data_IF_499522439993
#
_entry.id   IF_499522439993
#
_cell.length_a   1.000
_cell.length_b   1.000
_cell.length_c   1.000
_cell.angle_alpha   90.00
_cell.angle_beta   90.00
_cell.angle_gamma   90.00
#
_symmetry.space_group_name_H-M   'P 1'
#
loop_
_entity.id
_entity.type
_entity.pdbx_description
1 polymer ?
#
# COMPACT_ATOMS: atom_id res chain seq x y z
N UNK A 1 -11.09 -19.89 0.74
CA UNK A 1 -10.28 -20.20 1.29
C UNK A 1 -9.77 -18.79 1.66
N UNK A 2 -10.41 -18.38 2.76
CA UNK A 2 -9.92 -16.76 3.12
C UNK A 2 -8.53 -16.59 3.70
N UNK A 3 -7.97 -16.15 3.66
CA UNK A 3 -6.81 -16.11 4.54
C UNK A 3 -6.05 -14.35 4.66
N UNK A 4 -6.95 -13.65 5.13
CA UNK A 4 -5.93 -12.20 5.62
C UNK A 4 -7.24 -11.66 5.94
N UNK A 5 -7.69 -11.48 6.99
CA UNK A 5 -8.65 -10.81 7.87
C UNK A 5 -8.72 -11.48 9.32
N UNK A 6 -8.07 -11.92 9.99
CA UNK A 6 -8.05 -11.94 11.64
C UNK A 6 -6.68 -12.16 12.63
N UNK A 7 -6.43 -11.25 12.56
CA UNK A 7 -4.60 -10.41 13.56
C UNK A 7 -5.03 -9.55 13.52
N UNK A 8 -6.56 -9.53 14.61
CA UNK A 8 -6.59 -7.92 15.88
C UNK A 8 -7.78 -8.11 16.48
N UNK A 9 -7.35 -8.87 17.49
CA UNK A 9 -8.53 -8.90 18.48
C UNK A 9 -8.55 -10.72 18.64
N UNK A 10 -7.74 -11.23 19.19
CA UNK A 10 -8.00 -12.53 20.33
C UNK A 10 -7.50 -12.51 21.38
N UNK A 11 -7.23 -12.48 22.24
CA UNK A 11 -6.70 -12.50 23.77
C UNK A 11 -6.45 -14.34 24.11
N UNK A 12 -5.14 -14.79 23.71
CA UNK A 12 -4.29 -16.05 23.61
C UNK A 12 -3.58 -16.65 22.42
N UNK A 13 -3.79 -15.85 21.33
CA UNK A 13 -2.27 -16.65 20.09
C UNK A 13 -1.28 -16.80 21.03
N UNK A 14 -0.42 -17.77 20.70
CA UNK A 14 1.05 -17.88 20.51
C UNK A 14 1.40 -16.26 19.57
N UNK A 15 2.39 -15.73 20.35
CA UNK A 15 3.26 -14.98 19.33
C UNK A 15 3.42 -14.24 18.54
N UNK A 16 2.81 -14.04 17.49
CA UNK A 16 3.16 -13.66 16.10
C UNK A 16 5.19 -14.05 16.21
N UNK A 17 5.55 -14.90 15.35
CA UNK A 17 7.33 -15.17 14.85
C UNK A 17 7.73 -14.16 14.66
N UNK A 18 8.69 -13.03 14.97
CA UNK A 18 9.36 -11.95 14.71
C UNK A 18 10.02 -12.31 13.60
N UNK A 19 10.44 -11.36 12.73
CA UNK A 19 11.19 -10.90 11.74
C UNK A 19 12.19 -12.07 11.60
N UNK A 20 13.06 -11.65 12.90
CA UNK A 20 14.53 -12.55 13.29
C UNK A 20 14.28 -14.20 13.13
N UNK A 21 13.25 -14.29 13.94
CA UNK A 21 12.47 -16.04 13.94
C UNK A 21 12.01 -16.65 12.36
N UNK A 22 11.16 -15.57 11.74
CA UNK A 22 10.85 -16.17 10.35
C UNK A 22 12.02 -16.06 9.04
N UNK A 23 13.31 -15.17 9.73
CA UNK A 23 14.46 -15.31 8.79
C UNK A 23 15.09 -16.47 9.00
N UNK A 24 15.72 -16.99 10.48
CA UNK A 24 16.03 -18.22 10.23
C UNK A 24 15.57 -19.32 9.67
N UNK A 25 14.41 -19.38 10.05
CA UNK A 25 13.55 -20.59 9.42
C UNK A 25 13.19 -20.52 8.49
N UNK A 26 13.34 -19.73 7.34
CA UNK A 26 13.44 -19.38 5.88
C UNK A 26 14.73 -19.82 5.37
N UNK A 27 15.87 -19.55 5.97
CA UNK A 27 17.58 -19.97 5.67
C UNK A 27 17.85 -21.14 6.44
N UNK A 28 16.66 -21.75 7.25
CA UNK A 28 17.06 -23.38 7.25
C UNK A 28 16.28 -24.04 6.41
N UNK A 29 15.78 -24.03 5.57
CA UNK A 29 15.04 -24.52 4.39
C UNK A 29 15.78 -23.83 3.24
N UNK A 30 16.39 -22.98 3.01
CA UNK A 30 17.14 -22.64 1.94
C UNK A 30 18.57 -23.01 1.89
N UNK A 31 18.86 -23.53 3.44
CA UNK A 31 20.50 -24.31 3.35
C UNK A 31 19.91 -26.03 2.89
N UNK A 32 18.13 -26.00 3.17
CA UNK A 32 18.76 -27.76 2.49
C UNK A 32 18.04 -27.70 0.68
N UNK A 33 17.59 -26.57 0.33
CA UNK A 33 17.12 -26.25 -1.15
C UNK A 33 17.09 -25.26 -1.50
N UNK A 34 18.46 -24.51 -1.96
CA UNK A 34 18.59 -23.22 -2.53
C UNK A 34 18.10 -22.50 -3.46
N UNK A 35 17.19 -23.64 -4.28
CA UNK A 35 16.25 -23.74 -5.47
C UNK A 35 14.54 -23.30 -4.93
N UNK A 36 14.38 -23.49 -3.79
CA UNK A 36 13.32 -23.44 -3.13
C UNK A 36 12.47 -22.12 -3.21
N UNK A 37 12.11 -21.31 -4.74
CA UNK A 37 11.40 -19.87 -4.59
C UNK A 37 10.25 -19.34 -3.81
N UNK A 38 9.48 -20.67 -3.24
CA UNK A 38 9.19 -20.05 -2.07
C UNK A 38 9.44 -19.66 -0.70
N UNK A 39 10.41 -20.69 -0.60
CA UNK A 39 11.88 -19.99 0.62
C UNK A 39 12.15 -19.14 0.56
N UNK A 40 12.76 -18.55 -0.63
CA UNK A 40 13.09 -16.88 -0.81
C UNK A 40 11.81 -16.56 -0.73
N UNK A 41 10.74 -16.40 -1.26
CA UNK A 41 9.69 -15.15 -1.10
C UNK A 41 9.54 -15.12 0.56
N UNK A 42 9.12 -16.10 1.39
CA UNK A 42 9.42 -16.27 2.58
C UNK A 42 10.23 -15.47 3.55
N UNK A 43 11.33 -15.75 2.79
CA UNK A 43 12.21 -15.18 3.69
C UNK A 43 12.44 -13.38 3.28
N UNK A 44 11.95 -13.26 1.78
CA UNK A 44 11.42 -11.18 1.49
C UNK A 44 10.78 -10.89 2.30
N UNK A 45 9.87 -11.67 2.77
CA UNK A 45 8.38 -11.11 3.51
C UNK A 45 9.05 -11.08 5.13
N UNK A 46 9.93 -11.86 5.48
CA UNK A 46 10.61 -11.81 6.55
C UNK A 46 11.36 -10.56 6.84
N UNK A 47 12.11 -10.41 5.96
CA UNK A 47 13.18 -9.32 5.83
C UNK A 47 12.26 -7.74 6.08
N UNK A 48 11.03 -7.74 4.89
CA UNK A 48 10.39 -7.01 5.28
C UNK A 48 9.74 -6.33 7.16
N UNK A 49 9.27 -7.54 7.29
CA UNK A 49 8.67 -7.32 8.61
C UNK A 49 9.70 -6.97 9.49
N UNK A 50 11.32 -7.95 9.50
CA UNK A 50 12.15 -6.86 10.29
C UNK A 50 12.72 -5.42 10.17
N UNK A 51 12.88 -5.22 9.09
CA UNK A 51 12.39 -3.89 8.48
C UNK A 51 11.55 -3.10 9.33
N UNK A 52 10.36 -3.10 9.17
CA UNK A 52 8.91 -2.32 10.21
C UNK A 52 9.36 -2.37 11.44
N UNK A 53 9.75 -3.63 12.31
CA UNK A 53 10.36 -3.75 13.22
C UNK A 53 11.30 -2.80 14.01
N UNK A 54 12.50 -2.95 13.42
CA UNK A 54 13.47 -2.08 13.17
C UNK A 54 12.96 -0.82 13.51
N UNK A 55 13.04 -0.22 12.43
CA UNK A 55 11.91 1.04 12.53
C UNK A 55 11.52 1.86 13.02
N UNK A 56 10.66 1.05 14.13
CA UNK A 56 9.71 1.25 15.54
C UNK A 56 10.93 1.35 16.54
N UNK A 57 11.80 1.06 16.41
CA UNK A 57 12.97 0.60 17.57
C UNK A 57 14.09 1.80 17.32
N UNK A 58 13.81 2.27 16.54
CA UNK A 58 15.40 3.13 16.04
C UNK A 58 15.11 4.49 16.58
N UNK A 59 16.53 4.52 16.86
CA UNK A 59 16.70 6.19 17.38
C UNK A 59 16.96 6.81 15.93
N UNK A 60 16.52 8.09 16.12
CA UNK A 60 17.12 9.07 14.70
C UNK A 60 17.95 9.20 13.60
N UNK A 61 19.29 8.73 14.39
CA UNK A 61 20.52 8.63 14.02
C UNK A 61 20.86 7.35 12.74
N UNK A 62 20.02 6.24 13.69
CA UNK A 62 21.05 4.68 13.65
C UNK A 62 19.67 3.94 11.90
N UNK A 63 20.38 4.11 11.06
CA UNK A 63 19.44 3.50 9.74
C UNK A 63 20.19 2.23 8.93
N UNK A 64 21.19 1.68 10.31
CA UNK A 64 22.02 0.42 9.52
C UNK A 64 20.95 -0.73 9.54
N UNK A 65 20.47 -1.49 10.54
CA UNK A 65 19.54 -2.08 10.92
C UNK A 65 18.39 -2.48 9.54
N UNK A 66 17.58 -1.41 9.29
CA UNK A 66 16.57 -1.01 8.46
C UNK A 66 17.40 -1.20 7.17
N UNK A 67 18.47 -0.90 6.85
CA UNK A 67 18.86 -0.81 5.50
C UNK A 67 19.22 -1.89 5.20
N UNK A 68 20.07 -2.72 6.25
CA UNK A 68 20.29 -4.05 6.01
C UNK A 68 19.08 -5.46 5.98
N UNK A 69 18.08 -5.05 6.03
CA UNK A 69 16.42 -5.37 6.10
C UNK A 69 15.85 -5.42 4.50
N UNK A 70 15.91 -4.55 4.26
CA UNK A 70 15.38 -3.92 3.16
C UNK A 70 16.49 -4.41 1.73
N UNK A 71 17.38 -4.33 2.15
CA UNK A 71 18.85 -5.42 1.31
C UNK A 71 18.68 -6.71 0.97
N UNK A 72 18.41 -7.25 2.22
CA UNK A 72 18.16 -8.74 2.56
C UNK A 72 16.81 -8.73 2.25
N UNK A 73 15.90 -8.17 1.69
CA UNK A 73 14.47 -7.84 1.09
C UNK A 73 14.42 -8.13 -0.49
N UNK A 74 15.31 -7.10 -0.57
CA UNK A 74 15.34 -6.85 -2.74
C UNK A 74 16.14 -8.07 -2.67
N UNK A 75 17.01 -8.84 -2.36
CA UNK A 75 18.22 -10.12 -2.73
C UNK A 75 17.17 -11.39 -2.71
N UNK A 76 16.50 -11.80 -1.65
CA UNK A 76 15.30 -12.74 -1.44
C UNK A 76 14.20 -12.74 -2.14
N UNK A 77 13.81 -11.44 -2.82
CA UNK A 77 12.27 -11.25 -3.70
C UNK A 77 13.06 -11.15 -5.08
N UNK A 78 14.18 -10.68 -5.20
CA UNK A 78 14.60 -10.53 -6.99
C UNK A 78 14.62 -12.42 -7.00
N UNK A 79 15.57 -12.81 -6.00
CA UNK A 79 15.50 -14.44 -6.54
C UNK A 79 14.39 -14.98 -6.67
N UNK A 80 13.45 -14.90 -5.51
CA UNK A 80 11.87 -15.99 -5.38
C UNK A 80 11.39 -15.36 -7.12
N UNK A 81 11.56 -14.03 -7.19
CA UNK A 81 10.53 -13.51 -8.74
C UNK A 81 11.48 -14.33 -9.94
N UNK A 82 12.63 -14.48 -9.62
CA UNK A 82 13.50 -15.52 -10.85
C UNK A 82 13.26 -16.80 -11.10
N UNK A 83 13.10 -17.66 -9.60
CA UNK A 83 13.05 -18.82 -9.63
C UNK A 83 11.56 -19.38 -10.21
N UNK A 84 10.21 -18.30 -9.56
CA UNK A 84 8.78 -18.51 -9.70
C UNK A 84 8.50 -18.29 -10.82
N UNK A 85 9.20 -17.78 -12.04
CA UNK A 85 9.29 -17.55 -13.68
C UNK A 85 8.52 -16.52 -13.60
N UNK A 86 8.42 -15.90 -14.84
CA UNK A 86 7.77 -14.25 -15.51
C UNK A 86 6.89 -14.26 -14.87
N UNK A 87 6.41 -12.72 -14.82
CA UNK A 87 5.03 -12.51 -14.24
C UNK A 87 4.22 -12.80 -15.20
N UNK A 88 2.93 -12.97 -14.44
CA UNK A 88 1.68 -14.15 -14.64
C UNK A 88 1.98 -15.18 -14.71
N UNK A 89 3.53 -15.76 -14.78
CA UNK A 89 3.29 -17.31 -14.85
C UNK A 89 3.07 -18.24 -12.98
N UNK A 90 3.04 -17.42 -12.22
CA UNK A 90 2.74 -18.06 -10.64
C UNK A 90 2.21 -16.72 -9.72
N UNK A 91 1.61 -16.78 -8.78
CA UNK A 91 1.12 -16.22 -7.86
C UNK A 91 2.08 -15.66 -6.72
N UNK A 92 2.35 -16.68 -6.42
CA UNK A 92 3.90 -16.22 -5.60
C UNK A 92 5.31 -15.69 -6.53
N UNK A 93 5.42 -15.86 -7.56
CA UNK A 93 6.07 -14.92 -8.60
C UNK A 93 5.58 -13.49 -8.71
N UNK A 94 4.04 -13.25 -9.01
CA UNK A 94 3.53 -12.12 -9.26
C UNK A 94 3.71 -11.44 -7.53
N UNK A 95 3.87 -12.34 -6.45
CA UNK A 95 3.57 -11.40 -5.16
C UNK A 95 5.32 -10.75 -4.81
N UNK A 96 6.29 -11.99 -5.66
CA UNK A 96 7.57 -11.66 -5.10
C UNK A 96 8.10 -10.20 -5.80
N UNK A 97 7.25 -10.05 -7.00
CA UNK A 97 7.29 -8.39 -7.71
C UNK A 97 6.60 -7.47 -7.00
N UNK A 98 5.48 -7.50 -6.83
CA UNK A 98 4.88 -6.52 -5.80
C UNK A 98 5.34 -6.45 -4.33
N UNK A 99 5.95 -7.27 -3.59
CA UNK A 99 6.51 -6.83 -2.07
C UNK A 99 8.05 -6.50 -2.22
N UNK A 100 8.77 -6.07 -3.89
CA UNK A 100 9.39 -5.62 -3.86
C UNK A 100 9.04 -3.88 -4.16
N UNK A 101 8.19 -3.88 -4.57
CA UNK A 101 7.94 -2.38 -3.88
C UNK A 101 7.60 -2.10 -2.84
N UNK A 102 7.10 -2.69 -2.09
CA UNK A 102 7.01 -2.66 -0.70
C UNK A 102 8.39 -2.23 -0.32
N UNK A 103 9.29 -2.77 -0.81
CA UNK A 103 10.67 -2.92 -0.27
C UNK A 103 11.53 -1.42 -0.60
N UNK A 104 11.23 -1.22 -1.62
CA UNK A 104 11.63 0.38 -2.10
C UNK A 104 10.81 1.29 -1.60
N UNK A 105 9.55 1.25 -1.56
CA UNK A 105 8.76 2.14 -0.65
C UNK A 105 9.47 1.87 1.25
N UNK A 106 10.21 1.26 1.97
CA UNK A 106 11.26 1.33 3.12
C UNK A 106 12.17 2.23 2.70
N UNK A 107 12.64 2.04 1.61
CA UNK A 107 14.14 2.72 1.02
C UNK A 107 14.23 4.20 1.53
N UNK A 108 12.80 4.83 0.07
CA UNK A 108 11.87 5.91 0.67
C UNK A 108 12.10 6.95 1.15
N UNK A 109 11.57 6.06 2.31
CA UNK A 109 10.93 6.21 3.56
C UNK A 109 12.76 6.58 4.70
N UNK A 110 13.27 5.53 4.56
CA UNK A 110 14.85 5.84 5.10
C UNK A 110 15.39 7.30 4.51
N UNK A 111 14.96 7.85 3.12
CA UNK A 111 15.67 8.86 2.60
C UNK A 111 14.96 9.80 2.85
N UNK A 112 13.72 10.13 3.75
CA UNK A 112 13.01 11.25 4.45
C UNK A 112 13.59 11.51 5.43
N UNK A 113 14.52 10.23 6.20
CA UNK A 113 15.01 10.54 7.61
C UNK A 113 16.13 11.32 7.67
N UNK A 114 17.11 11.52 6.17
CA UNK A 114 18.29 12.09 6.17
C UNK A 114 17.91 13.63 5.14
N UNK A 115 17.07 14.09 4.09
CA UNK A 115 16.85 14.41 3.30
C UNK A 115 15.27 15.53 3.20
N UNK A 116 14.85 14.90 3.93
CA UNK A 116 13.40 15.28 3.96
C UNK A 116 12.50 14.86 2.68
N UNK A 117 11.63 15.59 2.54
CA UNK A 117 10.36 14.87 1.74
C UNK A 117 10.32 14.56 -0.06
N UNK A 118 11.29 15.31 0.02
CA UNK A 118 12.58 15.64 -1.62
C UNK A 118 13.12 14.36 -1.75
N UNK A 119 14.53 14.36 -0.68
CA UNK A 119 15.25 13.24 -0.69
C UNK A 119 14.39 11.85 -0.92
N UNK A 120 13.21 11.93 -0.25
CA UNK A 120 12.26 10.56 0.28
C UNK A 120 11.77 10.71 -1.43
N UNK A 121 11.19 11.59 -1.83
CA UNK A 121 10.86 11.53 -3.82
C UNK A 121 12.06 11.10 -4.92
N UNK A 122 13.17 11.89 -4.42
CA UNK A 122 14.63 11.53 -5.27
C UNK A 122 14.63 10.31 -5.21
N UNK A 123 15.13 9.61 -3.64
CA UNK A 123 15.52 8.18 -3.80
C UNK A 123 14.54 6.86 -4.22
N UNK A 124 13.69 7.50 -5.41
CA UNK A 124 12.71 6.85 -6.13
C UNK A 124 13.34 6.87 -7.47
N UNK A 125 14.32 7.19 -7.26
CA UNK A 125 15.05 7.44 -9.17
C UNK A 125 15.13 5.81 -9.65
N UNK A 126 15.32 6.22 -10.67
CA UNK A 126 14.83 5.29 -12.04
C UNK A 126 14.83 3.77 -11.31
N UNK A 127 13.83 3.03 -10.69
CA UNK A 127 13.51 1.85 -10.52
C UNK A 127 14.31 0.53 -11.65
N UNK A 128 14.42 -0.34 -10.85
CA UNK A 128 14.94 -1.54 -11.59
C UNK A 128 13.87 -1.93 -12.89
N UNK A 129 14.41 -2.26 -13.94
CA UNK A 129 13.36 -2.17 -14.97
C UNK A 129 12.16 -3.61 -14.61
N UNK A 130 12.60 -4.42 -14.54
CA UNK A 130 11.61 -5.12 -13.62
C UNK A 130 10.89 -5.49 -12.13
N UNK A 131 10.85 -4.34 -12.02
CA UNK A 131 10.40 -4.11 -10.90
C UNK A 131 8.55 -3.07 -11.52
N UNK A 132 7.85 -4.15 -12.02
CA UNK A 132 6.80 -4.08 -12.44
C UNK A 132 5.52 -4.80 -11.40
N UNK A 133 4.65 -3.58 -11.44
CA UNK A 133 3.07 -3.59 -10.63
C UNK A 133 2.41 -4.76 -11.78
N UNK A 134 1.86 -5.87 -11.24
CA UNK A 134 0.52 -6.65 -12.13
C UNK A 134 -0.43 -5.31 -12.99
N UNK A 135 -1.06 -5.68 -13.96
CA UNK A 135 -1.68 -4.76 -14.60
C UNK A 135 -3.20 -4.11 -13.84
N UNK A 136 -3.70 -5.24 -12.68
CA UNK A 136 -5.16 -5.19 -12.19
C UNK A 136 -4.47 -4.16 -10.91
N UNK A 137 -3.11 -4.06 -10.31
CA UNK A 137 -2.90 -3.12 -9.47
C UNK A 137 -2.02 -1.87 -9.71
N UNK A 138 -1.46 -1.46 -11.08
CA UNK A 138 -1.47 -0.41 -11.92
C UNK A 138 -2.45 -0.13 -12.01
N UNK A 139 -3.79 -0.33 -12.85
CA UNK A 139 -5.28 0.16 -12.52
C UNK A 139 -5.56 0.54 -11.48
N UNK A 140 -5.77 -0.29 -10.16
CA UNK A 140 -5.90 -0.03 -8.95
C UNK A 140 -5.14 1.56 -8.24
N UNK A 141 -4.14 1.88 -8.74
CA UNK A 141 -2.87 2.89 -8.38
C UNK A 141 -3.60 4.19 -9.23
N UNK A 142 -3.42 4.42 -10.20
CA UNK A 142 -3.94 4.89 -11.00
C UNK A 142 -5.43 5.04 -10.61
N UNK A 143 -6.38 4.69 -10.54
CA UNK A 143 -7.58 4.75 -10.30
C UNK A 143 -7.72 5.56 -8.48
N UNK A 144 -7.33 5.32 -7.79
CA UNK A 144 -6.93 5.51 -6.42
C UNK A 144 -6.26 7.29 -6.20
N UNK A 145 -5.24 7.36 -7.71
CA UNK A 145 -4.58 8.45 -7.59
C UNK A 145 -5.61 9.56 -8.21
N UNK A 146 -6.31 9.07 -9.27
CA UNK A 146 -7.22 9.98 -9.86
C UNK A 146 -8.21 10.44 -9.06
N UNK A 147 -8.95 9.54 -8.19
CA UNK A 147 -9.85 9.58 -7.33
C UNK A 147 -9.53 10.98 -6.07
N UNK A 148 -8.18 11.27 -5.83
CA UNK A 148 -8.29 12.16 -4.87
C UNK A 148 -7.84 13.44 -5.38
N UNK A 149 -8.68 14.36 -4.84
CA UNK A 149 -8.77 16.01 -5.14
C UNK A 149 -7.43 16.71 -5.08
N UNK A 150 -7.44 16.91 -6.05
CA UNK A 150 -5.66 18.15 -6.57
C UNK A 150 -5.27 18.57 -5.04
N UNK A 151 -4.03 18.28 -4.97
CA UNK A 151 -3.00 19.01 -4.12
C UNK A 151 -3.34 17.99 -2.76
N UNK A 152 -4.06 17.23 -2.49
CA UNK A 152 -5.05 16.20 -1.38
C UNK A 152 -3.57 15.44 -0.77
N UNK A 153 -4.19 14.71 0.54
CA UNK A 153 -3.06 13.66 0.85
C UNK A 153 -3.58 12.07 0.61
N UNK A 154 -3.38 10.94 -0.20
CA UNK A 154 -3.76 9.94 -0.12
C UNK A 154 -3.59 8.74 0.88
N UNK A 155 -4.42 8.71 1.80
CA UNK A 155 -4.27 7.94 2.85
C UNK A 155 -4.49 6.17 2.56
N UNK A 156 -3.63 5.61 2.59
CA UNK A 156 -3.57 3.68 1.64
C UNK A 156 -4.02 3.20 3.43
N UNK A 157 -4.66 1.91 3.23
CA UNK A 157 -4.63 1.16 4.04
C UNK A 157 -4.08 -0.45 4.67
N UNK A 158 -3.17 -0.83 3.31
CA UNK A 158 -2.68 -1.89 3.46
C UNK A 158 -1.75 -2.33 2.42
N UNK A 159 -1.52 -3.73 1.93
CA UNK A 159 -0.55 -4.25 1.40
C UNK A 159 -1.08 -4.30 -0.39
N UNK A 160 -2.17 -4.02 -0.53
CA UNK A 160 -2.53 -3.76 -1.98
C UNK A 160 -2.98 -2.22 -2.32
N UNK A 161 -3.29 -1.40 -1.50
CA UNK A 161 -3.58 -0.13 -2.41
C UNK A 161 -2.41 0.73 -2.24
N UNK A 162 -1.95 0.69 -1.03
CA UNK A 162 -0.20 1.13 -0.53
C UNK A 162 1.00 0.95 -1.58
N UNK A 163 1.11 -0.22 -2.01
CA UNK A 163 2.19 -0.27 -3.28
C UNK A 163 1.65 0.11 -4.50
N UNK A 164 0.60 -0.42 -4.87
CA UNK A 164 -0.10 0.36 -6.01
C UNK A 164 -0.08 2.04 -5.99
N UNK A 165 -0.27 2.51 -5.35
CA UNK A 165 -0.83 3.94 -5.23
C UNK A 165 1.03 4.74 -5.28
N UNK A 166 1.64 3.73 -4.55
CA UNK A 166 2.92 4.63 -4.14
C UNK A 166 3.80 4.41 -5.43
N UNK A 167 3.62 3.15 -6.33
CA UNK A 167 4.43 2.95 -7.79
C UNK A 167 3.80 4.03 -8.66
N UNK A 168 2.45 4.09 -9.00
CA UNK A 168 1.79 5.10 -9.84
C UNK A 168 2.32 6.42 -9.58
N UNK A 169 2.59 6.76 -8.36
CA UNK A 169 2.59 8.06 -8.25
C UNK A 169 3.91 8.85 -8.04
N UNK A 170 5.04 7.77 -7.89
CA UNK A 170 6.50 8.32 -7.83
C UNK A 170 7.18 7.45 -8.84
N UNK A 171 7.06 6.23 -8.97
CA UNK A 171 7.94 5.44 -9.77
C UNK A 171 7.27 5.77 -11.34
N UNK A 172 5.67 5.57 -11.42
CA UNK A 172 5.76 6.58 -12.98
C UNK A 172 5.34 8.17 -13.02
N UNK A 173 5.42 8.33 -11.77
CA UNK A 173 4.92 10.50 -11.64
C UNK A 173 3.46 10.49 -11.92
N UNK A 174 2.78 9.73 -11.80
CA UNK A 174 1.64 10.74 -12.16
C UNK A 174 0.83 11.45 -10.65
N UNK A 175 0.38 12.26 -11.08
CA UNK A 175 -0.40 12.84 -9.91
C UNK A 175 0.85 13.28 -8.90
N UNK A 176 1.85 14.54 -9.31
CA UNK A 176 2.99 14.84 -8.17
C UNK A 176 2.57 15.87 -7.22
N UNK A 177 1.65 16.20 -7.44
CA UNK A 177 0.45 17.56 -6.30
C UNK A 177 0.40 16.66 -5.33
N UNK A 178 -0.17 15.11 -5.28
CA UNK A 178 -0.47 14.43 -3.79
C UNK A 178 0.28 14.11 -2.76
N UNK A 179 0.00 14.43 -1.95
CA UNK A 179 1.06 13.40 -0.90
C UNK A 179 0.15 12.48 -0.33
N UNK A 180 1.21 11.44 -0.07
CA UNK A 180 0.96 9.97 0.13
C UNK A 180 1.13 9.36 1.68
N UNK A 181 0.58 8.47 2.11
CA UNK A 181 0.81 8.28 3.39
C UNK A 181 -0.31 6.69 3.82
N UNK A 182 1.08 6.06 3.68
CA UNK A 182 0.69 4.60 4.07
C UNK A 182 0.48 4.81 5.58
N UNK A 183 -0.95 4.32 6.05
CA UNK A 183 -1.40 3.92 7.64
C UNK A 183 -0.21 3.21 8.39
N UNK A 184 -0.39 1.90 7.99
CA UNK A 184 1.04 1.06 8.32
C UNK A 184 2.48 1.94 9.07
N UNK A 185 2.97 2.32 8.02
CA UNK A 185 3.81 3.31 8.27
C UNK A 185 3.72 4.67 8.99
N UNK A 186 2.71 5.46 9.10
CA UNK A 186 2.73 6.46 10.01
C UNK A 186 2.68 6.04 11.38
N UNK A 187 2.06 4.68 11.55
CA UNK A 187 2.05 4.52 12.71
C UNK A 187 3.43 3.93 13.19
N UNK A 188 4.28 2.80 12.28
CA UNK A 188 5.32 1.96 12.99
C UNK A 188 6.40 2.70 12.78
N UNK A 189 6.60 4.30 12.10
CA UNK A 189 7.89 4.73 11.72
C UNK A 189 7.60 6.22 12.80
N UNK A 190 8.20 6.40 13.46
CA UNK A 190 8.03 7.57 14.25
C UNK A 190 8.73 9.04 13.74
N UNK A 191 10.02 8.22 13.25
CA UNK A 191 10.79 9.14 12.29
C UNK A 191 10.00 9.89 11.63
N UNK A 192 9.86 8.88 10.65
CA UNK A 192 9.47 9.17 9.18
C UNK A 192 8.05 10.24 9.89
N UNK A 193 7.14 10.13 10.54
CA UNK A 193 5.81 10.70 11.17
C UNK A 193 6.25 12.14 11.62
N UNK A 194 7.40 11.59 12.37
CA UNK A 194 7.95 13.08 12.58
C UNK A 194 8.16 14.40 11.80
N UNK A 195 8.48 14.00 10.69
CA UNK A 195 9.63 14.60 9.65
C UNK A 195 7.96 14.88 8.81
N UNK A 196 7.29 14.25 8.75
CA UNK A 196 5.59 14.30 7.79
C UNK A 196 5.35 15.65 8.27
N UNK A 197 5.26 15.09 9.77
CA UNK A 197 4.23 16.28 10.56
C UNK A 197 4.85 18.23 10.15
N UNK A 198 6.24 17.63 10.44
CA UNK A 198 6.66 18.60 10.52
C UNK A 198 6.80 20.11 8.82
N UNK A 199 7.04 19.03 7.98
CA UNK A 199 6.82 19.75 6.40
C UNK A 199 5.56 19.73 6.05
N UNK A 200 4.49 19.28 6.89
CA UNK A 200 3.06 19.97 6.41
C UNK A 200 2.31 20.76 7.85
N UNK A 201 3.56 20.90 8.65
CA UNK A 201 3.10 22.07 9.34
C UNK A 201 2.10 21.60 10.55
N UNK A 202 1.90 20.62 10.58
CA UNK A 202 0.56 19.86 11.76
C UNK A 202 1.10 20.20 12.68
N UNK A 203 2.08 21.03 13.35
CA UNK A 203 2.23 21.27 14.85
C UNK A 203 2.24 20.00 15.70
N UNK A 204 2.47 20.46 17.11
CA UNK A 204 2.60 19.33 18.31
C UNK A 204 1.51 18.07 17.91
N UNK A 205 0.06 18.64 17.57
CA UNK A 205 -1.04 17.82 17.47
C UNK A 205 -1.48 16.79 16.12
N UNK A 206 0.09 16.72 15.36
CA UNK A 206 0.09 16.02 14.26
C UNK A 206 1.36 14.56 14.14
N UNK A 207 1.56 14.72 15.67
CA UNK A 207 2.91 13.63 15.89
C UNK A 207 2.02 12.29 16.76
N UNK A 208 0.63 12.54 16.95
CA UNK A 208 -0.05 11.27 17.50
C UNK A 208 -1.50 11.43 17.15
N UNK A 209 -2.68 10.89 17.88
CA UNK A 209 -3.70 10.07 16.72
C UNK A 209 -4.58 11.35 15.94
N UNK A 210 -4.19 12.32 16.68
CA UNK A 210 -4.88 13.78 16.09
C UNK A 210 -5.03 13.78 14.95
N UNK A 211 -3.68 13.12 14.23
CA UNK A 211 -2.92 14.12 12.89
C UNK A 211 -3.95 14.18 11.49
N UNK A 212 -4.55 13.55 11.55
CA UNK A 212 -5.88 13.32 10.47
C UNK A 212 -6.30 14.63 10.37
N UNK A 213 -7.49 14.51 11.46
CA UNK A 213 -8.25 15.70 11.70
C UNK A 213 -7.09 17.16 11.70
N UNK A 214 -5.69 17.24 11.71
CA UNK A 214 -4.83 18.44 11.91
C UNK A 214 -4.36 18.68 10.39
N UNK A 215 -4.53 16.94 9.42
CA UNK A 215 -4.25 17.52 8.34
C UNK A 215 -5.31 18.43 7.29
N UNK A 216 -6.30 17.16 7.69
CA UNK A 216 -7.64 17.87 7.12
C UNK A 216 -8.35 19.29 7.04
N UNK A 217 -7.82 19.82 7.70
CA UNK A 217 -7.95 20.94 8.67
C UNK A 217 -6.71 22.64 7.79
N UNK A 218 -5.95 21.58 6.91
CA UNK A 218 -4.98 22.42 5.94
C UNK A 218 -5.39 22.06 4.13
N UNK A 219 -6.07 20.84 4.32
CA UNK A 219 -5.64 20.23 2.54
C UNK A 219 -6.99 19.06 2.74
N UNK A 220 -7.62 18.82 1.35
CA UNK A 220 -8.05 17.98 1.08
C UNK A 220 -7.44 16.47 2.02
N UNK A 221 -8.01 15.78 2.30
CA UNK A 221 -7.38 14.15 2.80
C UNK A 221 -8.30 13.11 2.52
N UNK A 222 -7.85 12.15 1.37
CA UNK A 222 -8.53 11.05 0.86
C UNK A 222 -8.31 9.95 1.14
N UNK A 223 -8.83 9.01 1.42
CA UNK A 223 -8.70 7.39 2.58
C UNK A 223 -9.00 6.09 1.28
N UNK A 224 -8.25 5.64 0.29
CA UNK A 224 -9.35 4.49 0.08
C UNK A 224 -9.88 3.44 0.85
N UNK A 225 -10.37 3.03 -0.38
CA UNK A 225 -11.81 2.21 -0.12
C UNK A 225 -11.28 0.66 0.53
N UNK A 226 -10.09 0.88 0.76
CA UNK A 226 -9.37 -0.46 1.13
C UNK A 226 -9.34 -0.54 3.01
N UNK A 227 -9.86 0.37 3.22
CA UNK A 227 -10.10 0.58 4.79
C UNK A 227 -11.83 0.36 4.81
N UNK A 228 -11.98 -0.48 6.08
CA UNK A 228 -13.57 -1.13 6.01
C UNK A 228 -14.06 0.25 6.82
N UNK A 229 -13.81 0.96 7.27
CA UNK A 229 -14.34 2.33 8.18
C UNK A 229 -13.23 3.37 7.80
N UNK A 230 -13.85 4.56 7.15
CA UNK A 230 -12.72 5.46 6.93
C UNK A 230 -12.15 5.71 8.52
N UNK A 231 -10.90 6.42 9.16
CA UNK A 231 -10.20 6.58 10.12
C UNK A 231 -10.69 7.57 10.56
N UNK A 232 -11.31 7.72 12.48
CA UNK A 232 -11.78 8.73 13.17
C UNK A 232 -11.54 10.15 12.63
N UNK A 233 -12.35 11.10 12.28
CA UNK A 233 -11.78 12.43 12.27
C UNK A 233 -12.62 13.26 14.06
N UNK A 234 -11.58 14.70 13.99
CA UNK A 234 -12.28 15.28 15.12
C UNK A 234 -13.61 16.16 15.13
N UNK A 235 -14.71 16.01 16.28
CA UNK A 235 -15.88 16.26 15.98
C UNK A 235 -16.11 18.03 15.16
N UNK A 236 -16.95 17.97 14.55
CA UNK A 236 -16.96 19.17 13.89
C UNK A 236 -16.46 18.57 12.08
N UNK A 237 -15.82 17.41 11.58
CA UNK A 237 -15.67 17.16 10.60
C UNK A 237 -16.14 15.51 9.93
N UNK A 238 -16.45 15.64 8.86
CA UNK A 238 -17.21 14.25 8.39
C UNK A 238 -16.30 14.24 6.77
N UNK A 239 -16.55 12.84 6.88
CA UNK A 239 -16.33 11.87 5.69
C UNK A 239 -17.18 11.94 4.81
N UNK A 240 -16.64 12.95 3.13
CA UNK A 240 -17.66 12.64 2.06
C UNK A 240 -17.39 11.18 1.73
N UNK A 241 -18.41 10.47 1.29
CA UNK A 241 -18.07 9.31 0.49
C UNK A 241 -18.04 10.07 -1.31
N UNK A 242 -16.79 9.45 -1.94
CA UNK A 242 -16.30 9.36 -2.85
C UNK A 242 -16.45 8.05 -3.66
N UNK A 243 -16.23 7.82 -5.19
CA UNK A 243 -16.42 6.77 -5.73
C UNK A 243 -15.53 5.73 -5.65
N UNK A 244 -14.52 6.23 -5.24
CA UNK A 244 -12.91 5.20 -4.70
C UNK A 244 -12.18 5.71 -3.16
N UNK A 245 -12.81 6.58 -2.73
CA UNK A 245 -12.34 7.34 -1.66
C UNK A 245 -13.44 8.41 -1.03
N UNK A 246 -12.72 8.11 0.66
CA UNK A 246 -13.37 8.65 1.11
C UNK A 246 -12.59 10.00 1.64
N UNK A 247 -13.20 11.66 1.70
CA UNK A 247 -12.46 12.99 1.59
C UNK A 247 -13.06 13.41 2.38
N UNK A 248 -11.85 14.35 2.72
CA UNK A 248 -12.39 15.37 3.76
C UNK A 248 -11.84 16.76 4.31
N UNK A 249 -11.81 17.49 4.21
CA UNK A 249 -11.48 18.79 4.46
C UNK A 249 -11.94 19.61 3.03
N UNK A 250 -10.88 21.20 3.21
CA UNK A 250 -11.09 22.30 2.10
C UNK A 250 -10.72 22.06 0.91
N UNK A 251 -11.44 22.51 -0.12
CA UNK A 251 -11.14 22.80 -1.41
C UNK A 251 -11.26 21.13 -1.83
N UNK A 252 -12.02 20.27 -2.06
CA UNK A 252 -12.48 18.99 -2.14
C UNK A 252 -12.05 19.02 -3.80
N UNK A 253 -12.28 20.18 -4.63
CA UNK A 253 -12.60 20.14 -6.35
C UNK A 253 -14.06 19.51 -6.15
N UNK A 254 -13.99 19.29 -7.58
CA UNK A 254 -15.08 18.63 -8.31
C UNK A 254 -15.04 16.85 -8.06
N UNK A 255 -15.97 16.01 -7.96
CA UNK A 255 -15.64 14.55 -8.10
C UNK A 255 -15.54 14.31 -9.19
N UNK A 256 -14.74 13.04 -9.15
CA UNK A 256 -14.31 12.18 -10.34
C UNK A 256 -15.85 11.31 -10.74
N UNK A 257 -16.17 11.72 -12.36
CA UNK A 257 -17.43 11.08 -12.08
C UNK A 257 -17.11 9.40 -12.24
N UNK A 258 -17.84 8.46 -11.71
CA UNK A 258 -17.83 6.93 -11.92
C UNK A 258 -16.83 6.29 -13.00
N UNK A 259 -17.70 6.92 -14.61
CA UNK A 259 -17.23 6.15 -15.74
C UNK A 259 -16.19 6.70 -15.97
N UNK A 260 -15.47 7.79 -15.19
CA UNK A 260 -14.01 7.91 -16.00
C UNK A 260 -13.15 7.07 -15.01
N UNK A 261 -13.71 6.34 -14.39
CA UNK A 261 -12.22 5.22 -14.02
C UNK A 261 -12.92 3.65 -14.89
N UNK A 262 -11.21 3.17 -15.22
CA UNK A 262 -11.44 1.91 -15.51
C UNK A 262 -10.62 0.78 -14.97
N UNK A 263 -11.95 -0.20 -15.54
CA UNK A 263 -11.93 -1.53 -14.72
C UNK A 263 -11.60 -2.97 -15.48
N UNK A 264 -11.30 -2.73 -16.56
CA UNK A 264 -10.24 -3.78 -17.65
C UNK A 264 -9.10 -4.93 -17.46
N UNK A 265 -8.40 -4.14 -16.65
CA UNK A 265 -7.31 -5.07 -16.55
C UNK A 265 -7.53 -5.57 -14.60
N UNK A 266 -8.51 -5.46 -13.63
CA UNK A 266 -9.37 -6.08 -13.12
C UNK A 266 -10.14 -7.41 -13.62
N UNK A 267 -10.94 -7.08 -14.37
CA UNK A 267 -11.50 -8.04 -15.49
C UNK A 267 -10.97 -9.49 -16.10
N UNK A 268 -9.77 -8.89 -16.96
CA UNK A 268 -8.81 -9.74 -17.20
C UNK A 268 -7.71 -10.48 -16.22
N UNK A 269 -7.32 -9.95 -15.12
CA UNK A 269 -7.45 -10.41 -14.45
C UNK A 269 -7.96 -11.49 -13.31
N UNK A 270 -9.17 -11.58 -13.02
CA UNK A 270 -10.48 -12.22 -12.96
C UNK A 270 -10.43 -13.63 -13.53
N UNK A 271 -10.28 -13.33 -14.73
CA UNK A 271 -10.62 -14.35 -15.48
C UNK A 271 -10.07 -15.17 -15.79
N UNK A 272 -8.38 -14.61 -15.79
CA UNK A 272 -6.68 -15.14 -15.41
C UNK A 272 -6.76 -16.05 -14.01
N UNK A 273 -7.66 -15.38 -13.15
CA UNK A 273 -7.69 -15.98 -11.78
C UNK A 273 -5.91 -15.28 -11.01
N UNK A 274 -5.68 -14.85 -11.79
CA UNK A 274 -4.42 -13.52 -11.01
C UNK A 274 -4.30 -13.38 -9.86
N UNK A 275 -3.29 -13.64 -8.86
CA UNK A 275 -3.02 -13.32 -7.63
C UNK A 275 -3.72 -12.39 -6.81
N UNK A 276 -3.57 -11.15 -7.61
CA UNK A 276 -3.84 -9.59 -6.33
C UNK A 276 -5.22 -9.34 -7.13
N UNK A 277 -6.09 -10.42 -8.31
CA UNK A 277 -7.78 -9.74 -8.61
C UNK A 277 -8.01 -9.90 -7.79
N UNK A 278 -8.31 -10.67 -6.66
CA UNK A 278 -9.66 -10.60 -5.29
C UNK A 278 -9.09 -9.65 -4.77
N UNK A 279 -8.00 -9.05 -4.35
CA UNK A 279 -7.60 -8.45 -3.70
C UNK A 279 -8.15 -6.86 -3.82
N UNK A 280 -7.67 -6.78 -5.00
CA UNK A 280 -8.55 -5.66 -5.89
C UNK A 280 -9.78 -5.11 -6.02
N UNK A 281 -10.48 -6.71 -6.35
CA UNK A 281 -11.88 -6.36 -6.23
C UNK A 281 -12.66 -6.13 -4.99
N UNK A 282 -11.63 -6.46 -3.76
CA UNK A 282 -12.24 -6.39 -2.67
C UNK A 282 -12.25 -4.83 -1.94
N UNK A 283 -11.38 -4.48 -2.89
CA UNK A 283 -11.39 -2.56 -3.03
C UNK A 283 -12.45 -2.14 -3.58
N UNK A 284 -12.77 -2.25 -4.77
CA UNK A 284 -13.91 -1.95 -5.33
C UNK A 284 -15.09 -2.63 -5.67
N UNK A 285 -14.87 -3.93 -4.91
CA UNK A 285 -16.52 -3.53 -4.33
C UNK A 285 -16.89 -3.02 -3.20
N UNK A 286 -15.83 -2.92 -2.42
CA UNK A 286 -16.29 -1.89 -1.05
C UNK A 286 -16.74 -0.22 -1.48
N UNK A 287 -16.14 0.27 -2.56
CA UNK A 287 -16.25 1.30 -3.11
C UNK A 287 -17.82 1.18 -3.82
N UNK A 288 -18.06 0.48 -4.57
CA UNK A 288 -19.21 -0.06 -5.41
C UNK A 288 -20.49 -0.21 -4.29
N UNK A 289 -20.45 -1.06 -3.00
CA UNK A 289 -21.83 -0.77 -1.73
C UNK A 289 -21.69 0.54 -1.88
N UNK A 290 -20.96 2.16 -1.72
CA UNK A 290 -20.66 3.14 -0.90
C UNK A 290 -21.68 3.91 -2.16
N UNK A 291 -21.23 3.57 -3.47
CA UNK A 291 -21.28 4.27 -4.63
C UNK A 291 -22.22 3.52 -6.09
N UNK A 292 -23.32 3.63 -6.32
CA UNK A 292 -23.94 2.68 -6.55
C UNK A 292 -23.91 3.14 -8.14
N UNK A 293 -23.49 4.64 -8.68
CA UNK A 293 -23.17 4.65 -9.69
C UNK A 293 -21.21 4.08 -10.48
N UNK A 294 -20.76 3.42 -9.47
CA UNK A 294 -19.94 2.58 -9.75
C UNK A 294 -20.26 1.14 -10.07
N UNK A 295 -21.22 0.91 -9.82
CA UNK A 295 -22.00 -0.51 -10.14
C UNK A 295 -22.33 -0.27 -11.58
N UNK A 296 -22.95 0.28 -12.29
CA UNK A 296 -22.96 0.90 -13.76
C UNK A 296 -21.96 0.63 -14.11
N UNK A 297 -21.10 1.06 -14.11
CA UNK A 297 -19.59 1.13 -14.99
C UNK A 297 -18.95 0.01 -14.70
N UNK A 298 -18.84 -0.89 -13.61
CA UNK A 298 -18.29 -2.07 -13.42
C UNK A 298 -18.63 -2.74 -13.77
N UNK A 299 -20.12 -2.35 -14.45
CA UNK A 299 -20.82 -3.73 -15.31
C UNK A 299 -20.56 -3.65 -17.00
N UNK A 300 -19.93 -2.30 -17.01
CA UNK A 300 -19.32 -2.01 -18.34
C UNK A 300 -18.56 -2.92 -18.90
N UNK A 301 -17.56 -3.03 -18.05
CA UNK A 301 -16.38 -3.83 -17.81
C UNK A 301 -16.71 -5.59 -17.99
N UNK A 302 -17.98 -5.84 -17.69
CA UNK A 302 -18.28 -7.29 -17.96
C UNK A 302 -18.29 -7.79 -16.18
N UNK A 303 -18.09 -6.90 -14.95
CA UNK A 303 -18.17 -7.30 -13.96
C UNK A 303 -19.65 -7.92 -13.62
N UNK A 304 -19.82 -8.69 -12.98
CA UNK A 304 -21.63 -8.86 -12.63
C UNK A 304 -21.73 -8.35 -11.01
N UNK A 305 -22.96 -7.96 -10.79
CA UNK A 305 -22.81 -7.26 -9.66
C UNK A 305 -22.70 -8.40 -8.63
N UNK A 306 -23.12 -9.35 -8.36
CA UNK A 306 -22.73 -10.47 -7.40
C UNK A 306 -20.94 -10.24 -7.35
N UNK A 307 -20.43 -11.00 -8.34
CA UNK A 307 -19.13 -10.40 -8.13
C UNK A 307 -18.57 -9.38 -7.12
N UNK A 308 -18.86 -8.11 -7.40
CA UNK A 308 -18.33 -6.46 -6.42
C UNK A 308 -19.66 -6.50 -5.62
N UNK A 309 -20.10 -7.24 -5.39
CA UNK A 309 -21.44 -6.74 -4.53
C UNK A 309 -22.17 -5.78 -4.69
N UNK A 310 -22.87 -5.16 -5.60
CA UNK A 310 -23.68 -4.14 -6.16
C UNK A 310 -25.03 -5.35 -5.85
N UNK A 311 -26.01 -4.75 -4.99
CA UNK A 311 -27.35 -5.11 -5.20
C UNK A 311 -28.10 -4.65 -6.32
N UNK A 312 -28.68 -5.86 -7.11
CA UNK A 312 -29.96 -5.35 -8.28
C UNK A 312 -30.96 -4.26 -7.56
#
# INVERSE_FOLDING_TARGET
MVLAAALSQAPGGAPAATGPDAIAAAQARLAQDSGDGRAWLALGRAYLTAFDEAQARRARSDSSAPRAALDGAEQALARAAALLGPAGASAEGDSARVLRVAGWSGRARLAVDGGGVRAGTDAWGPPPPDLRLTPVLEELGENLLRACPTGGVLVTAGDVDAPAAWYLRFVRGLRPDLGFVPLAAWRGDPVWRQRLAAEWKLGTRGAGDGWLGALAQRRPVCVSMAFERPPPLRAGMQWEPRPLVWVAGPEQGDRVPSGDFVFAALKLALDAHEAWAQAALAVYGRAARLTPTLCETLATYGLSGDQVGCDE
#
